data_IF_156628425758
#
_entry.id   IF_156628425758
#
_cell.length_a   1.000
_cell.length_b   1.000
_cell.length_c   1.000
_cell.angle_alpha   90.00
_cell.angle_beta   90.00
_cell.angle_gamma   90.00
#
_symmetry.space_group_name_H-M   'P 1'
#
loop_
_entity.id
_entity.type
_entity.pdbx_description
1 polymer ?
#
# COMPACT_ATOMS: atom_id res chain seq x y z
N UNK A 1 5.23 -2.92 9.99
CA UNK A 1 3.82 -2.32 9.01
C UNK A 1 3.51 -3.64 8.31
N UNK A 2 2.14 -4.49 7.89
CA UNK A 2 2.45 -5.41 7.44
C UNK A 2 0.75 -5.18 6.19
N UNK A 3 1.37 -5.64 5.37
CA UNK A 3 0.20 -5.91 3.71
C UNK A 3 -0.30 -6.93 3.43
N UNK A 4 -1.73 -7.03 2.78
CA UNK A 4 -1.69 -8.21 1.76
C UNK A 4 -2.45 -7.85 0.51
N UNK A 5 -2.13 -8.72 -0.30
CA UNK A 5 -2.78 -8.22 -1.67
C UNK A 5 -3.90 -7.66 -2.07
N UNK A 6 -4.33 -6.92 -2.47
CA UNK A 6 -5.28 -6.01 -2.73
C UNK A 6 -5.50 -4.84 -1.63
N UNK A 7 -4.62 -4.75 -0.55
CA UNK A 7 -4.59 -3.44 0.57
C UNK A 7 -4.25 -2.45 -0.55
N UNK A 8 -4.79 -1.14 0.30
CA UNK A 8 -4.17 0.25 -0.65
C UNK A 8 -3.15 0.31 0.82
N UNK A 9 -2.43 1.23 -0.45
CA UNK A 9 -1.02 1.78 0.57
C UNK A 9 -1.11 2.87 0.03
N UNK A 10 -1.01 3.90 1.54
CA UNK A 10 -0.84 5.10 1.28
C UNK A 10 0.40 5.91 2.10
N UNK A 11 1.10 7.05 0.77
CA UNK A 11 2.38 7.43 1.44
C UNK A 11 1.92 8.89 1.19
N UNK A 12 1.86 9.12 2.57
CA UNK A 12 1.90 11.19 2.98
C UNK A 12 2.55 11.63 2.70
N UNK A 13 2.93 12.77 1.33
CA UNK A 13 3.67 13.35 1.52
C UNK A 13 4.19 14.67 2.58
N UNK A 14 5.26 13.87 3.34
CA UNK A 14 5.96 15.03 4.64
C UNK A 14 6.15 16.39 3.80
N UNK A 15 5.79 16.66 2.33
CA UNK A 15 6.73 17.96 2.04
C UNK A 15 5.25 18.63 1.27
N UNK A 16 5.01 20.07 1.94
CA UNK A 16 4.10 20.99 1.69
C UNK A 16 4.30 21.57 -0.21
N UNK A 17 3.59 20.40 -0.83
CA UNK A 17 3.42 20.60 -2.19
C UNK A 17 3.30 19.51 -3.28
N UNK A 18 4.18 18.14 -2.64
CA UNK A 18 3.57 17.09 -3.29
C UNK A 18 2.12 16.22 -2.82
N UNK A 19 2.06 16.15 -3.70
CA UNK A 19 0.49 14.97 -3.91
C UNK A 19 0.82 13.92 -2.96
N UNK A 20 0.28 13.56 -1.94
CA UNK A 20 0.30 11.94 -1.40
C UNK A 20 0.34 11.03 -2.54
N UNK A 21 0.95 9.72 -2.40
CA UNK A 21 0.71 9.30 -3.60
C UNK A 21 -0.51 7.97 -2.87
N UNK A 22 -1.04 7.01 -3.59
CA UNK A 22 -1.80 6.09 -3.36
C UNK A 22 -1.62 4.96 -4.36
N UNK A 23 -1.18 3.67 -3.82
CA UNK A 23 -0.90 2.88 -4.66
C UNK A 23 -1.94 1.46 -4.01
N UNK A 24 -2.32 0.40 -4.95
CA UNK A 24 -2.66 -0.93 -4.21
C UNK A 24 -1.62 -2.13 -4.40
N UNK A 25 -1.51 -2.88 -3.24
CA UNK A 25 -0.63 -3.70 -3.08
C UNK A 25 -1.08 -5.25 -3.94
N UNK A 26 -0.57 -5.42 -5.08
CA UNK A 26 -0.87 -6.57 -6.32
C UNK A 26 0.18 -7.79 -5.87
N UNK A 27 1.27 -7.70 -4.98
CA UNK A 27 2.17 -8.86 -4.78
C UNK A 27 2.54 -8.67 -3.44
N UNK A 28 3.04 -9.63 -2.37
CA UNK A 28 3.88 -9.77 -1.40
C UNK A 28 4.98 -10.68 -1.84
N UNK A 29 6.33 -10.23 -1.26
CA UNK A 29 7.49 -10.73 -1.46
C UNK A 29 7.68 -11.65 -0.27
N UNK A 30 7.26 -11.40 0.57
CA UNK A 30 6.83 -12.32 2.27
C UNK A 30 5.45 -12.61 2.46
N UNK A 31 5.52 -13.75 2.93
CA UNK A 31 3.94 -14.27 3.25
C UNK A 31 3.54 -14.00 4.57
N UNK A 32 4.68 -13.28 5.65
CA UNK A 32 4.17 -12.98 6.49
C UNK A 32 3.55 -11.59 6.43
N UNK A 33 3.75 -10.79 4.63
CA UNK A 33 2.87 -9.46 4.65
C UNK A 33 3.90 -8.85 5.57
N UNK A 34 5.00 -9.02 5.31
CA UNK A 34 6.19 -7.42 5.41
C UNK A 34 7.07 -7.41 4.35
N UNK A 35 7.49 -6.17 3.89
CA UNK A 35 7.88 -5.62 3.07
C UNK A 35 9.13 -6.36 2.50
N UNK A 36 9.71 -5.95 1.43
CA UNK A 36 8.78 -5.83 0.35
C UNK A 36 7.99 -5.75 -0.36
N UNK A 37 6.65 -4.99 -1.00
CA UNK A 37 5.86 -5.52 -1.63
C UNK A 37 6.31 -4.43 -3.46
N UNK A 38 4.95 -5.13 -4.29
CA UNK A 38 4.86 -4.94 -5.89
C UNK A 38 3.46 -4.25 -5.23
N UNK A 39 3.66 -2.86 -5.64
CA UNK A 39 2.64 -1.62 -5.34
C UNK A 39 2.50 -1.24 -6.81
N UNK A 40 1.14 -1.68 -7.38
CA UNK A 40 0.77 -0.45 -8.52
C UNK A 40 0.18 0.79 -7.68
N UNK A 41 1.15 1.75 -8.37
CA UNK A 41 0.47 3.43 -8.12
C UNK A 41 -0.96 3.94 -9.04
N UNK A 42 -1.56 4.35 -8.55
CA UNK A 42 -3.15 4.92 -9.20
C UNK A 42 -2.56 6.43 -9.42
N UNK A 43 -1.78 7.02 -9.33
CA UNK A 43 -1.23 8.32 -9.65
C UNK A 43 -0.77 8.70 -10.96
N UNK A 44 0.37 7.45 -11.08
CA UNK A 44 0.91 6.98 -12.24
C UNK A 44 0.46 5.83 -12.12
N UNK A 45 -0.06 5.87 -13.43
CA UNK A 45 0.11 4.00 -13.67
C UNK A 45 1.29 3.27 -14.08
N UNK A 46 1.90 3.21 -13.28
CA UNK A 46 3.39 2.57 -12.36
C UNK A 46 3.60 1.98 -11.92
N UNK A 47 4.05 0.47 -11.46
CA UNK A 47 4.01 -0.26 -10.39
C UNK A 47 5.42 -0.31 -10.09
N UNK A 48 6.04 -0.52 -8.80
CA UNK A 48 7.10 -0.71 -7.87
C UNK A 48 7.35 -1.71 -7.36
N UNK A 49 8.07 -2.15 -7.97
CA UNK A 49 8.96 -3.59 -7.54
C UNK A 49 9.75 -2.76 -6.08
N UNK A 50 9.86 -4.09 -5.35
CA UNK A 50 10.47 -3.72 -3.67
C UNK A 50 9.92 -3.21 -3.19
N UNK A 51 9.04 -2.21 -3.29
CA UNK A 51 8.24 -1.02 -2.20
C UNK A 51 9.08 -1.13 -0.72
N UNK A 52 9.29 0.05 -0.27
CA UNK A 52 10.10 -0.53 1.60
C UNK A 52 9.11 0.40 2.03
N UNK A 53 8.19 0.36 2.54
CA UNK A 53 7.33 1.68 3.35
C UNK A 53 8.13 2.35 4.11
N UNK A 54 8.08 3.80 4.13
CA UNK A 54 8.55 4.59 5.29
C UNK A 54 7.68 4.73 6.74
N UNK A 55 8.34 5.66 6.97
CA UNK A 55 7.63 6.22 8.34
C UNK A 55 5.96 6.71 8.10
N UNK A 56 6.07 7.31 6.98
CA UNK A 56 4.85 8.47 6.60
C UNK A 56 3.56 7.55 5.23
N UNK A 57 4.19 6.48 5.34
CA UNK A 57 3.34 4.82 4.71
C UNK A 57 2.28 4.85 6.07
N UNK A 58 0.92 4.57 5.14
CA UNK A 58 0.42 3.44 6.03
C UNK A 58 -0.60 2.55 4.91
N UNK A 59 -1.26 1.44 5.31
CA UNK A 59 -1.65 0.44 4.72
C UNK A 59 -3.29 0.34 5.25
N UNK A 60 -4.19 0.52 4.47
CA UNK A 60 -5.82 0.18 4.48
C UNK A 60 -6.18 -0.91 4.03
N UNK A 61 -6.36 -1.42 4.51
CA UNK A 61 -7.42 -2.98 4.61
C UNK A 61 -8.64 -3.03 4.43
N UNK A 62 -8.51 -3.18 3.16
CA UNK A 62 -10.39 -3.06 2.60
C UNK A 62 -11.36 -4.37 3.02
N UNK A 63 -10.43 -5.27 3.25
CA UNK A 63 -11.62 -6.28 3.84
C UNK A 63 -11.73 -6.28 5.66
N UNK A 64 -11.37 -5.27 6.27
CA UNK A 64 -11.42 -4.65 7.56
C UNK A 64 -12.63 -3.90 7.88
N UNK A 65 -13.01 -2.89 6.70
CA UNK A 65 -14.17 -2.40 6.50
C UNK A 65 -15.46 -2.71 6.37
N UNK A 66 -15.87 -4.06 5.42
CA UNK A 66 -16.81 -5.11 5.73
C UNK A 66 -16.97 -6.47 6.16
N UNK A 67 -16.68 -6.11 7.00
CA UNK A 67 -17.52 -7.54 7.89
C UNK A 67 -18.42 -8.00 6.93
N UNK A 68 -18.17 -8.97 6.42
CA UNK A 68 -19.11 -10.15 5.83
C UNK A 68 -20.59 -9.85 6.24
N UNK A 69 -21.41 -9.18 6.33
CA UNK A 69 -22.74 -9.07 6.84
C UNK A 69 -23.02 -10.73 6.58
N UNK A 70 -23.74 -11.65 7.78
CA UNK A 70 -23.85 -13.06 7.79
C UNK A 70 -25.21 -13.33 7.03
#
# INVERSE_FOLDING_TARGET
MKASVGDRLIVESIHRGRAGRIGIVVALYHTDGSPPYLVRWLDEERETLCFFPGPDARVEHYWERFPESP
#
